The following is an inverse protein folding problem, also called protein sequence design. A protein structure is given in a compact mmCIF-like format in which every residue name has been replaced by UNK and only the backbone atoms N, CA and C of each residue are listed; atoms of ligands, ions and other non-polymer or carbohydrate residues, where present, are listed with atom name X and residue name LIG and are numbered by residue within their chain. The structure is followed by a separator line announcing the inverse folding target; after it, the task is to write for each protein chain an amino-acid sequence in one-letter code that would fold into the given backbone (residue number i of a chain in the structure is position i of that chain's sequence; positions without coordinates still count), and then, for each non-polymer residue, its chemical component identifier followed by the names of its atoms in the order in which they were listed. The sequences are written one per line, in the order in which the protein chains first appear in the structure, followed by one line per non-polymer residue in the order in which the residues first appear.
data_IF_705954501612
#
_entry.id   IF_705954501612
#
_cell.length_a   1.000
_cell.length_b   1.000
_cell.length_c   1.000
_cell.angle_alpha   90.00
_cell.angle_beta   90.00
_cell.angle_gamma   90.00
#
_symmetry.space_group_name_H-M   'P 1'
#
loop_
_entity.id
_entity.type
_entity.pdbx_description
1 polymer ?
#
# COMPACT_ATOMS: atom_id res chain seq x y z
N UNK A 1 -23.01 -18.89 -3.30
CA UNK A 1 -22.68 -17.89 -3.00
C UNK A 1 -21.29 -18.47 -3.00
N UNK A 2 -20.44 -16.86 -2.46
CA UNK A 2 -19.42 -16.80 -1.76
C UNK A 2 -19.11 -17.16 -0.38
N UNK A 3 -18.31 -18.35 -0.17
CA UNK A 3 -18.15 -18.89 1.38
C UNK A 3 -17.10 -18.89 2.04
N UNK A 4 -16.50 -18.63 3.00
CA UNK A 4 -15.07 -18.49 3.61
C UNK A 4 -15.39 -18.18 4.98
N UNK A 5 -13.98 -18.13 5.80
CA UNK A 5 -13.19 -18.24 7.08
C UNK A 5 -12.28 -17.00 6.88
N UNK A 6 -12.31 -16.35 7.90
CA UNK A 6 -11.05 -15.29 8.48
C UNK A 6 -11.20 -15.55 9.83
N UNK A 7 -9.69 -15.56 10.46
CA UNK A 7 -9.30 -15.65 11.46
C UNK A 7 -8.20 -14.53 11.71
N UNK A 8 -8.53 -13.67 13.01
CA UNK A 8 -7.70 -12.17 13.01
C UNK A 8 -6.97 -13.03 14.52
N UNK A 9 -5.95 -12.51 14.72
CA UNK A 9 -5.62 -11.86 16.17
C UNK A 9 -4.75 -11.05 16.28
N UNK A 10 -4.95 -9.60 16.89
CA UNK A 10 -4.49 -8.70 16.78
C UNK A 10 -3.80 -8.14 18.28
N UNK A 11 -2.78 -7.72 18.53
CA UNK A 11 -2.46 -6.94 19.99
C UNK A 11 -1.87 -5.67 19.40
N UNK A 12 -2.88 -4.06 20.24
CA UNK A 12 -2.78 -3.29 20.56
C UNK A 12 -1.99 -2.46 21.92
N UNK A 13 -0.79 -1.66 21.58
CA UNK A 13 -0.36 -1.07 23.04
C UNK A 13 -0.09 0.35 22.70
N UNK A 14 -0.40 1.21 23.48
CA UNK A 14 -0.71 2.65 23.23
C UNK A 14 0.21 3.30 24.60
N UNK A 15 1.10 3.76 24.16
CA UNK A 15 1.77 4.41 25.31
C UNK A 15 1.97 6.33 24.81
N UNK A 16 2.57 6.94 26.07
CA UNK A 16 2.50 8.43 25.79
C UNK A 16 3.18 8.60 24.51
N UNK A 17 4.29 8.26 24.41
CA UNK A 17 5.45 8.03 23.50
C UNK A 17 5.58 7.19 22.51
N UNK A 18 4.77 6.01 22.59
CA UNK A 18 5.01 5.23 21.70
C UNK A 18 3.54 4.33 21.01
N UNK A 19 3.34 3.77 20.05
CA UNK A 19 2.37 2.90 20.05
C UNK A 19 2.61 2.33 19.02
N UNK A 20 2.16 0.57 19.32
CA UNK A 20 2.16 -0.71 18.68
C UNK A 20 0.89 -1.15 18.00
N UNK A 21 0.95 -2.07 16.89
CA UNK A 21 0.14 -2.57 16.52
C UNK A 21 0.57 -3.69 15.68
N UNK A 22 -0.15 -4.80 15.88
CA UNK A 22 0.69 -6.13 15.21
C UNK A 22 -1.45 -7.04 14.94
N UNK A 23 -1.20 -7.71 13.83
CA UNK A 23 -2.42 -7.98 13.39
C UNK A 23 -1.45 -9.65 12.63
N UNK A 24 -2.15 -10.88 13.10
CA UNK A 24 -2.36 -12.15 13.03
C UNK A 24 -3.41 -12.57 12.11
N UNK A 25 -3.36 -12.97 11.01
CA UNK A 25 -4.63 -13.40 10.01
C UNK A 25 -4.26 -14.53 9.13
N UNK A 26 -5.69 -15.33 9.07
CA UNK A 26 -5.64 -16.13 7.73
C UNK A 26 -7.55 -16.33 7.17
N UNK A 27 -7.22 -16.36 6.23
CA UNK A 27 -8.34 -15.95 5.15
C UNK A 27 -8.20 -17.64 4.67
N UNK A 28 -9.22 -18.18 4.23
CA UNK A 28 -9.93 -19.06 3.32
C UNK A 28 -11.46 -18.96 2.70
N UNK A 29 -11.49 -18.41 1.10
CA UNK A 29 -12.45 -18.57 0.39
C UNK A 29 -12.75 -19.49 -0.76
N UNK A 30 -14.19 -19.98 -0.86
CA UNK A 30 -14.32 -20.71 -1.65
C UNK A 30 -15.41 -20.06 -2.68
N UNK A 31 -15.58 -20.74 -3.68
CA UNK A 31 -16.29 -20.00 -4.75
C UNK A 31 -16.33 -18.75 -4.82
N UNK A 32 -15.59 -17.83 -4.78
CA UNK A 32 -15.29 -16.78 -5.14
C UNK A 32 -15.49 -15.80 -6.38
N UNK A 33 -16.70 -14.76 -6.43
CA UNK A 33 -16.51 -14.27 -8.19
C UNK A 33 -15.25 -14.31 -8.87
N UNK A 34 -15.40 -14.79 -10.19
CA UNK A 34 -14.10 -14.81 -11.46
C UNK A 34 -14.62 -14.22 -12.72
N UNK A 35 -14.23 -13.88 -13.44
CA UNK A 35 -14.05 -13.40 -14.67
C UNK A 35 -13.93 -14.83 -15.68
N UNK A 36 -14.95 -15.57 -16.38
CA UNK A 36 -14.42 -16.45 -17.70
C UNK A 36 -15.06 -15.77 -18.62
N UNK A 37 -13.80 -16.10 -19.88
CA UNK A 37 -14.64 -15.87 -21.19
C UNK A 37 -15.71 -16.61 -21.69
N UNK A 38 -16.76 -16.19 -22.16
CA UNK A 38 -17.93 -17.46 -22.17
C UNK A 38 -17.49 -18.40 -24.02
N UNK A 39 -17.71 -19.34 -23.46
CA UNK A 39 -17.45 -20.38 -24.47
C UNK A 39 -17.86 -19.81 -26.03
N UNK A 40 -18.65 -19.17 -26.37
CA UNK A 40 -19.76 -18.66 -27.32
C UNK A 40 -19.01 -17.45 -28.33
N UNK A 41 -17.71 -17.02 -27.53
CA UNK A 41 -17.40 -15.41 -27.16
C UNK A 41 -18.13 -14.49 -27.34
N UNK A 42 -18.88 -14.20 -26.24
CA UNK A 42 -19.33 -13.79 -26.04
C UNK A 42 -18.70 -12.55 -24.92
N UNK A 43 -18.65 -11.42 -24.64
CA UNK A 43 -18.58 -11.26 -23.45
C UNK A 43 -18.33 -11.86 -21.90
N UNK A 44 -17.13 -11.54 -21.23
CA UNK A 44 -16.65 -12.73 -19.91
C UNK A 44 -17.86 -12.30 -19.28
N UNK A 45 -18.41 -13.60 -18.65
CA UNK A 45 -19.11 -13.89 -17.57
C UNK A 45 -18.67 -13.96 -16.08
N UNK A 46 -19.59 -13.57 -14.83
CA UNK A 46 -19.41 -13.52 -13.98
C UNK A 46 -19.53 -15.37 -13.61
N UNK A 47 -19.06 -16.18 -12.83
CA UNK A 47 -18.99 -17.34 -11.98
C UNK A 47 -18.58 -17.21 -10.79
N UNK A 48 -19.09 -18.13 -9.99
CA UNK A 48 -18.40 -19.09 -8.99
C UNK A 48 -17.78 -20.12 -9.07
N UNK A 49 -16.23 -19.99 -8.45
CA UNK A 49 -15.84 -21.31 -8.20
C UNK A 49 -14.35 -21.15 -8.54
N UNK A 50 -14.18 -19.79 -7.84
CA UNK A 50 -12.44 -19.35 -7.67
C UNK A 50 -12.61 -19.94 -5.92
N UNK A 51 -10.71 -19.86 -5.34
CA UNK A 51 -10.59 -19.98 -4.51
C UNK A 51 -9.33 -19.31 -4.00
N UNK A 52 -9.79 -18.64 -3.08
CA UNK A 52 -8.35 -17.91 -2.12
C UNK A 52 -8.09 -18.07 -1.17
N UNK A 53 -7.00 -18.22 -0.54
CA UNK A 53 -6.28 -18.35 0.79
C UNK A 53 -5.05 -16.82 1.06
N UNK A 54 -5.02 -16.73 2.04
CA UNK A 54 -4.24 -15.75 2.43
C UNK A 54 -3.72 -15.95 4.27
N UNK A 55 -2.60 -15.39 4.21
CA UNK A 55 -2.24 -15.87 5.92
C UNK A 55 -0.82 -14.82 5.83
N UNK A 56 -1.02 -14.33 6.76
CA UNK A 56 -0.09 -12.82 6.85
C UNK A 56 -0.08 -12.24 8.39
N UNK A 57 1.04 -11.56 8.18
CA UNK A 57 1.05 -10.04 9.53
C UNK A 57 1.15 -9.15 8.90
N UNK A 58 0.08 -8.23 10.15
CA UNK A 58 0.64 -6.77 9.53
C UNK A 58 1.15 -6.41 11.25
N UNK A 59 1.98 -4.89 11.09
CA UNK A 59 2.30 -4.32 12.17
C UNK A 59 1.92 -2.81 12.10
N UNK A 60 2.17 -2.23 13.18
CA UNK A 60 1.92 -0.59 12.78
C UNK A 60 2.95 -0.36 14.09
N UNK A 61 4.10 0.64 13.64
CA UNK A 61 4.73 1.24 15.18
C UNK A 61 4.92 2.49 15.18
N UNK A 62 4.81 3.32 15.85
CA UNK A 62 5.43 4.62 16.05
C UNK A 62 5.73 5.31 17.29
N UNK A 63 6.70 6.21 17.29
CA UNK A 63 7.35 7.15 18.04
C UNK A 63 7.42 8.11 18.14
N UNK A 64 7.20 9.02 19.14
CA UNK A 64 8.10 10.52 19.69
C UNK A 64 8.97 10.30 20.07
N UNK A 65 10.28 10.73 19.41
CA UNK A 65 11.72 10.42 19.33
C UNK A 65 12.13 12.11 20.15
N UNK A 66 11.09 13.32 20.01
CA UNK A 66 11.32 13.93 20.90
C UNK A 66 9.93 14.95 20.80
N UNK A 67 9.77 15.70 21.29
CA UNK A 67 8.33 16.76 21.23
C UNK A 67 7.98 17.06 19.73
N UNK A 68 9.26 17.25 19.09
CA UNK A 68 9.22 17.82 18.06
C UNK A 68 9.49 16.68 16.79
N UNK A 69 9.32 15.42 16.79
CA UNK A 69 9.88 14.62 16.40
C UNK A 69 9.09 13.04 16.28
N UNK A 70 8.71 12.63 15.24
CA UNK A 70 8.05 11.04 15.52
C UNK A 70 8.20 10.60 13.77
N UNK A 71 8.40 9.18 14.17
CA UNK A 71 8.77 8.68 13.53
C UNK A 71 7.57 7.09 13.17
N UNK A 72 7.37 6.70 11.95
CA UNK A 72 6.20 5.76 11.79
C UNK A 72 6.76 4.60 11.01
N UNK A 73 6.63 3.61 11.20
CA UNK A 73 6.91 2.78 10.15
C UNK A 73 5.38 1.61 10.47
N UNK A 74 5.11 1.16 9.08
CA UNK A 74 3.36 0.37 8.94
C UNK A 74 3.87 -0.89 7.39
N UNK A 75 3.45 -2.04 7.79
CA UNK A 75 3.65 -2.81 6.65
C UNK A 75 2.77 -4.25 6.91
N UNK A 76 2.90 -4.78 5.85
CA UNK A 76 2.18 -6.04 5.74
C UNK A 76 3.27 -6.87 4.93
N UNK A 77 2.87 -8.20 5.66
CA UNK A 77 3.83 -9.63 5.41
C UNK A 77 2.39 -10.69 5.20
N UNK A 78 2.41 -11.05 3.47
CA UNK A 78 1.33 -12.16 3.03
C UNK A 78 1.60 -13.13 2.42
N UNK A 79 1.00 -14.17 2.47
CA UNK A 79 0.82 -15.01 0.98
C UNK A 79 -0.39 -14.82 0.31
N UNK A 80 -0.63 -14.09 -0.32
CA UNK A 80 -2.15 -14.17 -0.89
C UNK A 80 -2.50 -14.92 -2.08
N UNK A 81 -2.49 -15.91 -2.03
CA UNK A 81 -2.72 -17.06 -3.39
C UNK A 81 -4.20 -17.42 -3.88
N UNK A 82 -4.72 -16.91 -5.50
CA UNK A 82 -5.40 -17.86 -5.82
C UNK A 82 -6.28 -18.67 -6.37
N UNK A 83 -6.42 -19.36 -6.92
CA UNK A 83 -7.22 -20.03 -7.87
C UNK A 83 -8.00 -20.42 -8.56
N UNK A 84 -8.48 -20.00 -9.88
CA UNK A 84 -9.22 -20.14 -10.85
C UNK A 84 -10.33 -21.45 -10.63
N UNK A 85 -11.08 -21.76 -11.44
CA UNK A 85 -12.32 -22.66 -11.39
C UNK A 85 -11.62 -23.65 -11.95
N UNK A 86 -11.09 -23.38 -13.47
CA UNK A 86 -10.21 -24.12 -14.22
C UNK A 86 -8.94 -24.85 -13.92
N UNK A 87 -8.43 -23.72 -12.92
CA UNK A 87 -6.81 -23.97 -13.08
C UNK A 87 -6.40 -25.21 -11.62
N UNK A 88 -5.55 -25.91 -12.48
CA UNK A 88 -4.47 -26.58 -11.10
C UNK A 88 -3.80 -26.30 -10.30
N UNK A 89 -3.09 -24.85 -10.57
CA UNK A 89 -2.26 -24.44 -9.65
C UNK A 89 -2.51 -22.93 -9.08
N UNK A 90 -1.44 -22.77 -8.32
CA UNK A 90 -2.25 -21.46 -7.63
C UNK A 90 -1.33 -20.29 -7.57
N UNK A 91 -1.53 -19.12 -8.02
CA UNK A 91 -0.98 -17.69 -8.41
C UNK A 91 -1.12 -16.89 -7.03
N UNK A 92 -0.07 -15.76 -6.95
CA UNK A 92 -0.60 -14.83 -6.11
C UNK A 92 -1.27 -14.20 -6.76
N UNK A 93 -1.97 -13.70 -5.75
CA UNK A 93 -2.73 -12.47 -6.03
C UNK A 93 -3.04 -11.39 -5.69
N UNK A 94 -1.66 -10.85 -4.93
CA UNK A 94 -1.33 -9.68 -4.33
C UNK A 94 0.50 -9.52 -3.71
N UNK A 95 1.05 -8.48 -3.89
CA UNK A 95 1.95 -7.86 -3.40
C UNK A 95 2.26 -8.91 -1.80
N UNK A 96 3.78 -9.44 -1.83
CA UNK A 96 3.97 -10.12 -0.69
C UNK A 96 3.88 -9.76 0.48
N UNK A 97 5.15 -8.44 0.20
CA UNK A 97 5.62 -7.36 0.96
C UNK A 97 5.01 -5.86 0.66
N UNK A 98 4.43 -5.34 1.57
CA UNK A 98 4.75 -3.60 1.31
C UNK A 98 4.83 -3.43 3.09
N UNK A 99 5.32 -1.91 2.62
CA UNK A 99 5.65 -1.14 3.93
C UNK A 99 5.63 0.36 3.71
N UNK A 100 5.00 1.17 4.86
CA UNK A 100 5.38 2.99 4.86
C UNK A 100 5.90 2.73 5.84
N UNK A 101 7.16 3.88 5.67
CA UNK A 101 7.72 4.24 6.54
C UNK A 101 8.45 5.86 6.90
N UNK A 102 8.26 6.70 7.77
CA UNK A 102 8.16 7.88 7.36
C UNK A 102 9.00 8.84 8.68
N UNK A 103 9.66 10.19 8.56
CA UNK A 103 9.88 10.85 9.61
C UNK A 103 9.56 12.38 9.34
N UNK A 104 8.48 12.78 10.81
CA UNK A 104 7.97 14.11 10.68
C UNK A 104 8.37 15.20 11.77
N UNK A 105 9.00 16.06 11.25
CA UNK A 105 9.61 17.27 12.16
C UNK A 105 8.65 18.29 12.50
N UNK A 106 7.57 18.60 13.63
CA UNK A 106 7.12 19.96 13.52
C UNK A 106 7.24 20.64 14.43
N UNK A 107 7.32 21.72 14.07
CA UNK A 107 7.63 22.96 15.39
C UNK A 107 6.84 24.02 14.79
N UNK A 108 6.79 25.48 16.10
CA UNK A 108 5.69 26.23 15.52
C UNK A 108 5.47 27.22 14.13
N UNK A 109 7.00 26.67 13.85
CA UNK A 109 7.55 27.91 12.60
C UNK A 109 7.62 26.95 11.33
N UNK A 110 8.37 25.81 11.76
CA UNK A 110 8.71 24.35 10.32
C UNK A 110 8.10 23.22 10.81
N UNK A 111 7.51 22.54 9.70
CA UNK A 111 7.23 21.59 9.35
C UNK A 111 7.91 20.95 8.16
N UNK A 112 8.74 19.40 8.48
CA UNK A 112 9.70 18.49 7.13
C UNK A 112 9.45 17.27 8.09
N UNK A 113 9.25 16.48 6.47
CA UNK A 113 9.15 14.78 6.66
C UNK A 113 9.36 14.49 5.72
N UNK A 114 9.83 13.27 5.45
CA UNK A 114 10.14 12.25 4.63
C UNK A 114 9.23 10.89 5.05
N UNK A 115 9.31 10.40 3.87
CA UNK A 115 8.52 9.09 3.47
C UNK A 115 8.52 8.08 2.14
N UNK A 116 9.27 6.95 2.89
CA UNK A 116 9.34 5.88 1.97
C UNK A 116 8.18 4.55 1.77
N UNK A 117 7.53 4.60 0.82
CA UNK A 117 6.58 3.40 0.37
C UNK A 117 7.30 2.01 -0.52
N UNK A 118 7.44 1.02 0.12
CA UNK A 118 7.85 0.42 -0.52
C UNK A 118 6.48 -1.40 -0.87
N UNK A 119 6.98 -1.42 -2.20
CA UNK A 119 5.92 -2.94 -2.41
C UNK A 119 6.43 -3.85 -3.32
N UNK A 120 7.08 -4.71 -2.85
CA UNK A 120 7.38 -5.86 -3.69
C UNK A 120 6.95 -6.62 -4.90
N UNK A 121 7.41 -7.03 -6.18
CA UNK A 121 6.72 -7.93 -6.98
C UNK A 121 5.53 -7.97 -6.74
N UNK A 122 4.19 -7.54 -8.29
CA UNK A 122 3.35 -8.01 -8.14
C UNK A 122 2.78 -8.46 -9.43
N UNK A 123 1.98 -9.58 -9.51
CA UNK A 123 1.47 -10.04 -10.46
C UNK A 123 1.39 -9.20 -12.18
N UNK A 124 1.75 -9.60 -12.81
CA UNK A 124 1.36 -8.86 -14.31
C UNK A 124 0.38 -9.58 -14.83
N UNK A 125 -0.80 -8.82 -15.22
CA UNK A 125 -2.05 -10.52 -15.38
C UNK A 125 -1.85 -10.25 -16.52
N UNK A 126 -1.25 -9.79 -17.72
CA UNK A 126 -1.34 -9.68 -19.28
C UNK A 126 -0.52 -11.00 -19.95
N UNK A 127 0.67 -11.48 -19.09
CA UNK A 127 1.82 -12.46 -19.16
C UNK A 127 1.85 -13.40 -18.01
N UNK A 128 1.34 -13.46 -17.28
CA UNK A 128 1.41 -14.10 -15.83
C UNK A 128 2.65 -14.03 -15.16
N UNK A 129 3.64 -12.89 -15.38
CA UNK A 129 4.81 -12.23 -14.94
C UNK A 129 4.81 -11.49 -14.08
N UNK A 130 6.02 -10.95 -13.19
CA UNK A 130 6.04 -9.71 -12.57
C UNK A 130 6.52 -8.88 -13.00
N UNK A 131 5.59 -7.31 -12.43
CA UNK A 131 6.02 -6.04 -12.34
C UNK A 131 7.33 -6.02 -11.14
N UNK A 132 8.08 -5.33 -11.64
CA UNK A 132 8.94 -4.30 -10.66
C UNK A 132 8.83 -4.36 -9.69
N UNK A 133 9.69 -4.20 -8.42
CA UNK A 133 9.25 -3.10 -7.12
C UNK A 133 9.08 -2.02 -7.17
N UNK A 134 8.11 -1.61 -6.40
CA UNK A 134 7.95 0.22 -6.23
C UNK A 134 8.72 0.54 -4.83
N UNK A 135 9.10 1.44 -5.33
CA UNK A 135 10.09 2.38 -4.57
C UNK A 135 9.73 3.80 -4.65
N UNK A 136 8.99 4.37 -3.43
CA UNK A 136 8.18 6.26 -4.06
C UNK A 136 9.15 6.53 -2.72
N UNK A 137 9.80 7.45 -2.77
CA UNK A 137 10.45 8.37 -1.85
C UNK A 137 9.93 9.54 -1.91
N UNK A 138 9.40 9.87 -0.54
CA UNK A 138 8.76 11.23 -0.91
C UNK A 138 9.45 12.65 0.41
N UNK A 139 9.19 13.70 0.50
CA UNK A 139 9.78 14.59 1.00
C UNK A 139 9.25 16.02 0.79
N UNK A 140 8.92 16.75 2.16
CA UNK A 140 8.35 17.84 2.18
C UNK A 140 9.21 18.74 3.36
N UNK A 141 9.19 20.18 3.20
CA UNK A 141 8.95 21.09 4.35
C UNK A 141 8.50 22.17 3.64
N UNK A 142 7.51 22.90 5.26
CA UNK A 142 6.81 23.64 5.19
C UNK A 142 7.37 24.81 6.54
N UNK A 143 6.82 25.84 5.84
CA UNK A 143 7.08 27.53 6.71
C UNK A 143 6.14 28.18 7.24
N UNK A 144 5.83 28.44 8.83
CA UNK A 144 4.45 29.37 8.96
C UNK A 144 4.47 30.34 9.16
N UNK A 145 4.66 31.31 8.53
CA UNK A 145 4.67 32.57 9.06
C UNK A 145 3.53 33.01 10.24
N UNK A 146 2.47 32.60 10.17
CA UNK A 146 1.74 32.26 11.73
C UNK A 146 1.18 31.11 11.68
N UNK A 147 -0.14 31.04 12.82
CA UNK A 147 -1.13 30.41 12.64
C UNK A 147 -1.75 30.31 11.27
N UNK A 148 -1.97 31.14 10.51
CA UNK A 148 -3.14 30.95 9.75
C UNK A 148 -2.60 31.06 8.15
N UNK A 149 -1.24 31.30 8.05
CA UNK A 149 -0.39 31.59 6.67
C UNK A 149 0.73 30.00 6.72
N UNK A 150 0.52 29.36 5.61
CA UNK A 150 1.98 28.41 5.55
C UNK A 150 2.53 28.20 4.25
N UNK A 151 3.84 28.43 3.73
CA UNK A 151 4.30 28.02 2.32
C UNK A 151 5.14 26.27 2.59
N UNK A 152 4.47 25.73 1.78
CA UNK A 152 5.41 24.42 1.91
C UNK A 152 5.45 23.69 0.47
N UNK A 153 6.56 23.20 0.52
CA UNK A 153 7.08 22.31 -0.81
C UNK A 153 7.15 20.86 -0.57
N UNK A 154 6.39 20.43 -1.29
CA UNK A 154 6.47 18.99 -1.23
C UNK A 154 7.32 18.07 -2.45
N UNK A 155 8.00 17.31 -2.37
CA UNK A 155 9.06 16.64 -3.51
C UNK A 155 8.35 15.32 -3.57
N UNK A 156 8.24 14.87 -4.87
CA UNK A 156 7.57 13.00 -4.99
C UNK A 156 8.29 12.75 -5.82
N UNK A 157 8.51 11.53 -5.43
CA UNK A 157 9.40 10.27 -6.45
C UNK A 157 10.75 10.67 -6.17
N UNK A 158 11.64 11.18 -5.38
CA UNK A 158 12.31 11.74 -4.94
C UNK A 158 14.14 10.64 -5.62
N UNK A 159 13.86 9.67 -5.85
CA UNK A 159 14.53 8.32 -6.68
C UNK A 159 14.33 8.64 -8.33
N UNK A 160 13.51 9.33 -8.61
CA UNK A 160 13.12 9.60 -10.15
C UNK A 160 13.22 8.06 -10.87
N UNK A 161 12.17 7.06 -10.10
CA UNK A 161 11.78 5.79 -10.36
C UNK A 161 10.95 5.60 -11.55
N UNK A 162 10.66 4.72 -12.40
CA UNK A 162 9.45 4.63 -12.89
C UNK A 162 9.12 3.24 -12.49
N UNK A 163 8.08 3.39 -11.82
CA UNK A 163 7.32 2.63 -11.09
C UNK A 163 5.93 2.34 -11.72
N UNK A 164 6.01 1.02 -12.07
CA UNK A 164 4.38 0.43 -12.99
C UNK A 164 3.94 0.65 -11.86
N UNK A 165 2.47 0.73 -12.11
CA UNK A 165 0.90 0.89 -11.27
C UNK A 165 0.19 0.37 -11.56
N UNK A 166 0.21 -0.29 -12.87
CA UNK A 166 -0.79 -1.02 -13.48
C UNK A 166 -0.47 -2.41 -13.28
N UNK A 167 -1.21 -3.77 -13.39
CA UNK A 167 -1.29 -4.78 -13.40
C UNK A 167 -1.62 -5.42 -14.52
N UNK A 168 -2.47 -4.31 -15.73
CA UNK A 168 -3.70 -4.85 -16.57
C UNK A 168 -3.05 -4.86 -17.82
N UNK A 169 -3.29 -4.70 -19.07
CA UNK A 169 -3.02 -5.01 -20.72
C UNK A 169 -2.40 -4.07 -20.54
N UNK A 170 -2.37 -2.37 -20.38
CA UNK A 170 -1.38 -1.65 -20.59
C UNK A 170 -0.38 -1.23 -18.83
N UNK A 171 0.67 -0.76 -19.68
CA UNK A 171 1.67 -0.14 -18.45
C UNK A 171 1.12 1.02 -18.23
N UNK A 172 0.84 1.31 -16.86
CA UNK A 172 1.03 2.91 -16.16
C UNK A 172 1.89 2.77 -15.64
N UNK A 173 2.58 4.26 -15.25
CA UNK A 173 3.82 4.44 -14.60
C UNK A 173 2.96 5.51 -13.96
N UNK A 174 3.73 5.54 -12.38
CA UNK A 174 3.78 6.66 -11.83
C UNK A 174 4.74 7.92 -11.91
N UNK A 175 3.73 9.20 -11.65
CA UNK A 175 5.09 10.64 -12.32
C UNK A 175 6.25 10.16 -11.88
N UNK A 176 6.93 11.02 -12.71
CA UNK A 176 8.46 11.04 -12.19
C UNK A 176 8.24 12.20 -11.27
N UNK A 177 9.91 12.10 -11.21
CA UNK A 177 10.06 13.17 -9.56
C UNK A 177 9.68 14.79 -9.70
N UNK A 178 8.59 15.48 -9.35
CA UNK A 178 8.11 15.95 -9.48
C UNK A 178 7.80 17.22 -7.79
N UNK A 179 7.72 18.48 -7.98
CA UNK A 179 7.54 19.33 -7.12
C UNK A 179 6.64 19.81 -6.80
N UNK A 180 5.72 20.19 -5.69
CA UNK A 180 4.50 21.30 -5.74
C UNK A 180 4.90 22.36 -4.75
N UNK A 181 4.58 23.48 -5.02
CA UNK A 181 4.97 24.79 -4.13
C UNK A 181 3.37 25.09 -3.94
N UNK A 182 3.03 25.30 -2.31
CA UNK A 182 1.62 25.57 -2.08
C UNK A 182 1.45 26.55 -1.26
N UNK A 183 0.56 27.59 -1.00
CA UNK A 183 0.41 28.47 0.20
C UNK A 183 -0.84 28.31 0.43
N UNK A 184 -0.83 28.61 2.09
CA UNK A 184 -2.13 28.29 2.41
C UNK A 184 -2.74 29.56 3.60
N UNK A 185 -3.53 30.07 2.92
CA UNK A 185 -4.18 30.98 3.93
C UNK A 185 -5.49 30.84 4.53
N UNK A 186 -6.18 30.87 5.75
CA UNK A 186 -7.10 31.02 6.40
C UNK A 186 -7.38 32.03 6.84
N UNK A 187 -8.53 32.40 6.76
CA UNK A 187 -9.18 33.73 7.32
C UNK A 187 -10.60 33.60 8.23
#
# INVERSE_FOLDING_TARGET
PEEGWNYELGYKRLNKKDSWKVDVFYMDFKNFFQWQPDVNGRPTVRVNGGKFHNVGIEAEYSRHLSDRLKMSVSGSYSNPKQKEMNETYWKQAAPKLQFTTGVHYKSPTWEAGTSLNFVTKRLRNRDGGLNPNIALWNAYVGYHFNKDATLRLDARNLLNRHNVVSNGDYEYWDAPFNYELSYTQKF
#
